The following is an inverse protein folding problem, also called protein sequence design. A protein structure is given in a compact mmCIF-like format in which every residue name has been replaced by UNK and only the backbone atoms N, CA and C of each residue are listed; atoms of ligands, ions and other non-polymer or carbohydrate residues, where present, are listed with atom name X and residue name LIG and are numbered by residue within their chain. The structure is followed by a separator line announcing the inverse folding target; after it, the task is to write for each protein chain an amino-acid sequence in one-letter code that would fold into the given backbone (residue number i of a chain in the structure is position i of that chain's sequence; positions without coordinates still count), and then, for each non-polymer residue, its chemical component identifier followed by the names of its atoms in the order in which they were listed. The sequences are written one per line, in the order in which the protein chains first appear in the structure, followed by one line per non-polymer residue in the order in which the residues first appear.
data_IF_689151745951
#
_entry.id   IF_689151745951
#
_cell.length_a   1.000
_cell.length_b   1.000
_cell.length_c   1.000
_cell.angle_alpha   90.00
_cell.angle_beta   90.00
_cell.angle_gamma   90.00
#
_symmetry.space_group_name_H-M   'P 1'
#
loop_
_entity.id
_entity.type
_entity.pdbx_description
1 polymer ?
#
# COMPACT_ATOMS: atom_id res chain seq x y z
N UNK A 1 -24.80 33.17 -30.14
CA UNK A 1 -24.34 33.03 -29.32
C UNK A 1 -24.83 32.19 -28.14
N UNK A 2 -25.99 31.35 -28.01
CA UNK A 2 -26.29 30.55 -26.81
C UNK A 2 -26.18 29.46 -26.93
N UNK A 3 -25.27 28.72 -27.88
CA UNK A 3 -25.09 27.50 -28.23
C UNK A 3 -23.32 27.20 -27.53
N UNK A 4 -22.63 28.47 -28.13
CA UNK A 4 -21.39 28.50 -27.68
C UNK A 4 -21.07 28.28 -25.91
N UNK A 5 -22.20 29.05 -25.43
CA UNK A 5 -22.20 29.31 -23.82
C UNK A 5 -22.65 28.29 -23.26
N UNK A 6 -23.41 27.06 -24.10
CA UNK A 6 -23.68 25.30 -23.81
C UNK A 6 -22.35 24.84 -23.84
N UNK A 7 -21.68 24.67 -25.06
CA UNK A 7 -20.06 24.28 -25.38
C UNK A 7 -19.51 24.44 -23.94
N UNK A 8 -19.23 25.72 -23.82
CA UNK A 8 -18.29 25.84 -22.48
C UNK A 8 -18.40 25.57 -21.38
N UNK A 9 -20.12 25.32 -20.93
CA UNK A 9 -20.36 24.80 -19.60
C UNK A 9 -19.95 23.43 -19.87
N UNK A 10 -19.95 22.38 -20.60
CA UNK A 10 -20.21 21.41 -20.53
C UNK A 10 -18.75 21.01 -20.48
N UNK A 11 -17.75 21.41 -21.32
CA UNK A 11 -16.30 21.54 -21.37
C UNK A 11 -15.96 21.42 -19.90
N UNK A 12 -16.12 22.68 -19.34
CA UNK A 12 -16.18 22.95 -17.74
C UNK A 12 -16.17 22.16 -16.82
N UNK A 13 -17.89 21.34 -16.76
CA UNK A 13 -18.11 20.52 -16.08
C UNK A 13 -17.52 18.73 -16.67
N UNK A 14 -16.80 18.94 -17.54
CA UNK A 14 -16.26 17.30 -18.12
C UNK A 14 -14.79 18.03 -17.23
N UNK A 15 -13.82 18.80 -17.70
CA UNK A 15 -12.61 18.79 -17.06
C UNK A 15 -12.83 18.81 -15.73
N UNK A 16 -14.11 19.63 -14.49
CA UNK A 16 -14.03 19.19 -13.36
C UNK A 16 -14.21 17.86 -12.93
N UNK A 17 -15.29 17.37 -13.57
CA UNK A 17 -15.24 16.09 -13.12
C UNK A 17 -13.92 15.33 -13.22
N UNK A 18 -12.88 15.25 -14.22
CA UNK A 18 -11.83 14.31 -14.46
C UNK A 18 -10.96 14.93 -13.31
N UNK A 19 -10.98 16.51 -13.05
CA UNK A 19 -9.95 16.83 -12.18
C UNK A 19 -10.46 15.90 -10.64
N UNK A 20 -11.89 16.35 -10.24
CA UNK A 20 -12.19 15.16 -8.99
C UNK A 20 -11.74 14.00 -8.94
N UNK A 21 -12.32 13.12 -9.84
CA UNK A 21 -11.62 11.17 -10.48
C UNK A 21 -10.16 11.36 -10.25
N UNK A 22 -9.30 12.35 -10.60
CA UNK A 22 -7.97 12.64 -10.36
C UNK A 22 -6.95 12.77 -8.81
N UNK A 23 -8.31 13.24 -8.04
CA UNK A 23 -8.09 13.89 -6.87
C UNK A 23 -8.20 12.77 -5.97
N UNK A 24 -9.29 12.37 -6.44
CA UNK A 24 -9.56 10.65 -5.57
C UNK A 24 -8.87 9.37 -5.81
N UNK A 25 -8.15 9.32 -7.30
CA UNK A 25 -7.16 8.54 -7.21
C UNK A 25 -5.65 9.38 -6.43
N UNK A 26 -5.33 10.20 -6.43
CA UNK A 26 -4.51 10.22 -5.96
C UNK A 26 -4.16 10.48 -4.46
N UNK A 27 -5.97 10.29 -3.76
CA UNK A 27 -6.00 9.87 -2.55
C UNK A 27 -5.68 9.14 -2.35
N UNK A 28 -6.14 7.98 -2.64
CA UNK A 28 -6.67 6.63 -2.67
C UNK A 28 -5.30 6.57 -3.43
N UNK A 29 -4.77 6.82 -4.20
CA UNK A 29 -2.91 5.79 -4.03
C UNK A 29 -2.52 6.25 -2.93
N UNK A 30 -2.13 7.44 -2.30
CA UNK A 30 -1.41 8.00 -0.94
C UNK A 30 -2.16 7.36 0.04
N UNK A 31 -2.91 6.51 0.25
CA UNK A 31 -3.41 5.79 1.25
C UNK A 31 -3.34 4.30 1.40
N UNK A 32 -3.10 4.08 0.31
CA UNK A 32 -2.29 2.31 -0.51
C UNK A 32 -1.12 2.43 0.35
N UNK A 33 -0.71 3.10 -0.32
CA UNK A 33 1.37 3.51 -0.29
C UNK A 33 1.60 3.76 1.23
N UNK A 34 0.52 4.53 2.28
CA UNK A 34 0.66 4.68 3.76
C UNK A 34 0.59 2.94 4.22
N UNK A 35 -0.57 2.30 3.84
CA UNK A 35 -0.80 0.82 4.30
C UNK A 35 0.26 -0.07 4.12
N UNK A 36 0.28 -0.02 2.90
CA UNK A 36 1.64 -0.50 2.07
C UNK A 36 2.56 -0.82 3.29
N UNK A 37 3.52 0.61 3.08
CA UNK A 37 4.69 1.05 4.48
C UNK A 37 4.70 0.15 5.50
N UNK A 38 3.03 0.37 6.18
CA UNK A 38 2.98 -0.04 7.60
C UNK A 38 2.83 -1.28 7.84
N UNK A 39 2.82 -2.13 6.67
CA UNK A 39 2.66 -3.57 6.71
C UNK A 39 3.91 -4.36 6.44
N UNK A 40 4.90 -3.02 5.99
CA UNK A 40 6.35 -3.69 5.16
C UNK A 40 6.54 -4.30 3.98
N UNK A 41 4.77 -4.17 3.27
CA UNK A 41 5.06 -4.95 2.08
C UNK A 41 5.03 -3.38 0.73
N UNK A 42 5.25 -4.68 -0.37
CA UNK A 42 5.99 -3.78 -1.39
C UNK A 42 4.95 -3.04 -2.38
N UNK A 43 4.73 -1.30 -2.22
CA UNK A 43 4.15 -0.21 -2.86
C UNK A 43 3.86 -0.54 -4.51
N UNK A 44 4.89 -0.43 -5.53
CA UNK A 44 4.81 -0.44 -6.78
C UNK A 44 3.51 -1.69 -7.32
N UNK A 45 3.67 -3.11 -6.64
CA UNK A 45 2.58 -3.49 -7.01
C UNK A 45 1.14 -3.23 -6.75
N UNK A 46 1.13 -2.42 -5.57
CA UNK A 46 -0.36 -2.41 -5.01
C UNK A 46 -0.53 -1.05 -6.05
N UNK A 47 0.35 -0.32 -5.84
CA UNK A 47 -0.32 0.72 -7.30
C UNK A 47 -0.34 0.54 -8.51
N UNK A 48 0.31 -0.34 -9.37
CA UNK A 48 0.14 -0.84 -10.34
C UNK A 48 -1.34 -1.52 -10.31
N UNK A 49 -1.78 -2.42 -9.42
CA UNK A 49 -3.14 -3.19 -9.62
C UNK A 49 -4.17 -1.65 -9.53
N UNK A 50 -4.10 -0.69 -8.47
CA UNK A 50 -4.67 0.54 -8.58
C UNK A 50 -4.78 0.99 -9.78
N UNK A 51 -4.01 1.55 -10.64
CA UNK A 51 -4.03 2.00 -11.91
C UNK A 51 -4.35 0.54 -12.72
N UNK A 52 -4.46 -0.27 -12.75
CA UNK A 52 -5.19 -1.23 -14.19
C UNK A 52 -6.61 -1.83 -14.02
N UNK A 53 -6.60 -2.27 -12.72
CA UNK A 53 -7.68 -2.33 -11.86
C UNK A 53 -8.82 -1.89 -11.24
N UNK A 54 -7.76 -0.73 -10.48
CA UNK A 54 -9.27 -0.01 -9.49
C UNK A 54 -8.76 -0.34 -8.07
N UNK A 55 -9.67 0.03 -7.04
CA UNK A 55 -9.43 -0.03 -5.62
C UNK A 55 -9.36 -1.23 -5.73
N UNK A 56 -10.63 -1.86 -5.47
CA UNK A 56 -10.82 -3.33 -4.54
C UNK A 56 -10.01 -4.66 -5.35
N UNK A 57 -9.22 -4.26 -6.30
CA UNK A 57 -8.41 -4.92 -7.08
C UNK A 57 -7.38 -4.84 -5.98
N UNK A 58 -6.96 -3.44 -5.89
CA UNK A 58 -5.08 -2.87 -5.07
C UNK A 58 -5.43 -3.24 -3.56
N UNK A 59 -6.46 -3.30 -2.84
CA UNK A 59 -7.23 -3.96 -1.36
C UNK A 59 -6.92 -5.23 -1.33
N UNK A 60 -7.10 -5.88 -2.28
CA UNK A 60 -7.29 -7.85 -2.74
C UNK A 60 -5.98 -8.03 -2.93
N UNK A 61 -5.24 -7.33 -3.12
CA UNK A 61 -3.77 -7.32 -3.54
C UNK A 61 -2.79 -7.22 -2.32
N UNK A 62 -3.16 -5.95 -1.41
CA UNK A 62 -2.83 -5.19 -0.52
C UNK A 62 -3.11 -6.53 1.05
N UNK A 63 -3.94 -6.96 0.66
CA UNK A 63 -4.43 -8.21 1.99
C UNK A 63 -4.03 -9.36 1.62
N UNK A 64 -3.31 -9.74 0.74
CA UNK A 64 -2.74 -11.22 0.67
C UNK A 64 -1.22 -10.83 0.77
N UNK A 65 -0.74 -9.54 0.03
CA UNK A 65 0.46 -9.37 0.93
C UNK A 65 1.04 -9.26 2.45
N UNK A 66 0.30 -8.46 3.06
CA UNK A 66 0.33 -8.64 4.78
C UNK A 66 -0.02 -9.68 5.23
N UNK A 67 -0.50 -10.87 4.52
CA UNK A 67 -1.30 -12.32 5.20
C UNK A 67 0.35 -12.58 4.96
N UNK A 68 0.96 -12.42 3.87
CA UNK A 68 2.53 -13.29 3.35
C UNK A 68 3.24 -12.97 4.23
N UNK A 69 3.20 -11.25 4.56
CA UNK A 69 4.31 -10.87 5.14
C UNK A 69 4.61 -11.13 6.88
N UNK A 70 3.08 -11.48 7.39
CA UNK A 70 3.26 -11.42 8.38
C UNK A 70 3.36 -13.23 8.99
N UNK A 71 3.19 -14.03 8.06
CA UNK A 71 3.71 -15.79 8.26
C UNK A 71 4.75 -15.67 8.03
N UNK A 72 5.78 -14.91 7.09
CA UNK A 72 7.12 -14.97 6.90
C UNK A 72 8.11 -14.55 8.26
N UNK A 73 7.19 -13.51 8.94
CA UNK A 73 7.86 -12.84 10.15
C UNK A 73 7.58 -13.73 11.41
N UNK A 74 6.40 -14.48 11.46
CA UNK A 74 6.36 -15.36 12.43
C UNK A 74 7.05 -16.79 12.11
N UNK A 75 7.52 -17.05 10.82
CA UNK A 75 8.00 -18.31 10.34
C UNK A 75 10.17 -18.06 10.85
N UNK A 76 10.11 -16.95 11.50
CA UNK A 76 11.41 -16.39 11.60
C UNK A 76 11.63 -17.14 12.82
N UNK A 77 12.31 -17.87 13.45
CA UNK A 77 11.98 -18.17 15.29
C UNK A 77 13.47 -17.25 15.66
N UNK A 78 13.34 -16.72 16.47
CA UNK A 78 14.47 -15.17 17.25
C UNK A 78 15.44 -16.73 17.24
N UNK A 79 16.63 -16.33 16.68
CA UNK A 79 17.70 -17.37 16.86
C UNK A 79 18.79 -16.98 17.43
N UNK A 80 18.54 -16.23 18.85
CA UNK A 80 19.66 -16.20 19.53
C UNK A 80 18.72 -16.24 21.18
N UNK A 81 18.96 -17.37 21.28
CA UNK A 81 19.03 -17.57 22.55
C UNK A 81 19.84 -18.89 22.82
N UNK A 82 21.28 -18.70 22.44
CA UNK A 82 22.44 -18.69 23.12
C UNK A 82 22.89 -18.73 24.50
N UNK A 83 21.92 -19.53 25.21
CA UNK A 83 22.66 -19.56 26.50
C UNK A 83 23.69 -20.64 26.72
N UNK A 84 25.24 -20.69 27.07
CA UNK A 84 25.98 -21.13 28.06
C UNK A 84 26.98 -20.34 28.34
N UNK A 85 27.66 -20.80 29.78
CA UNK A 85 27.39 -20.31 30.56
C UNK A 85 28.58 -19.94 31.53
N UNK A 86 28.39 -19.33 32.99
CA UNK A 86 29.37 -18.23 33.43
C UNK A 86 30.49 -19.66 33.72
N UNK A 87 31.85 -18.73 33.90
CA UNK A 87 33.01 -19.12 34.52
C UNK A 87 33.43 -20.45 35.10
N UNK A 88 35.10 -20.83 34.94
CA UNK A 88 35.25 -21.82 35.19
C UNK A 88 35.61 -22.40 37.23
N UNK A 89 35.39 -23.93 37.11
CA UNK A 89 35.55 -24.49 38.71
C UNK A 89 37.12 -24.66 38.66
N UNK A 90 37.74 -24.08 39.80
CA UNK A 90 38.75 -24.06 40.37
C UNK A 90 39.30 -25.28 40.37
N UNK A 91 40.40 -26.04 40.00
CA UNK A 91 40.80 -26.92 40.24
C UNK A 91 42.12 -26.97 40.48
N UNK A 92 43.08 -27.64 42.03
CA UNK A 92 44.28 -27.35 42.81
C UNK A 92 44.92 -26.88 42.60
#
# INVERSE_FOLDING_TARGET
MGAMLHDARVRFEECHTAWLNECEFAELARTLKALAHEQGVATDPIINELVHFGADAAFALLTVESCIADEARAATPAHTAQMKPAGPPLVH
#
